data_IF_690288699843
#
_entry.id   IF_690288699843
#
_cell.length_a   1.000
_cell.length_b   1.000
_cell.length_c   1.000
_cell.angle_alpha   90.00
_cell.angle_beta   90.00
_cell.angle_gamma   90.00
#
_symmetry.space_group_name_H-M   'P 1'
#
loop_
_entity.id
_entity.type
_entity.pdbx_description
1 polymer ?
#
# COMPACT_ATOMS: atom_id res chain seq x y z
N UNK A 1 6.47 -13.01 -3.75
CA UNK A 1 5.61 -13.70 -3.00
C UNK A 1 4.18 -11.97 -3.11
N UNK A 2 2.87 -12.94 -3.16
CA UNK A 2 2.38 -11.20 -3.36
C UNK A 2 1.61 -11.29 -2.13
N UNK A 3 2.07 -10.21 -1.43
CA UNK A 3 0.78 -10.19 0.01
C UNK A 3 -0.70 -10.61 -0.50
N UNK A 4 -1.67 -11.45 0.18
CA UNK A 4 -2.72 -11.44 0.63
C UNK A 4 -3.86 -10.88 1.86
N UNK A 5 -3.24 -10.29 2.32
CA UNK A 5 -3.14 -9.65 3.92
C UNK A 5 -2.72 -7.95 3.96
N UNK A 6 -3.46 -7.46 4.75
CA UNK A 6 -2.44 -5.93 5.03
C UNK A 6 -2.00 -6.04 5.81
N UNK A 7 -1.31 -6.99 6.89
CA UNK A 7 -0.15 -7.51 7.73
C UNK A 7 1.07 -7.82 6.77
N UNK A 8 0.51 -8.78 5.84
CA UNK A 8 1.98 -9.26 4.86
C UNK A 8 2.11 -7.89 3.80
N UNK A 9 1.44 -7.58 3.53
CA UNK A 9 1.69 -6.13 2.71
C UNK A 9 2.66 -5.03 3.62
N UNK A 10 2.17 -4.74 4.63
CA UNK A 10 2.87 -4.15 5.87
C UNK A 10 4.45 -4.37 5.88
N UNK A 11 4.27 -5.41 6.40
CA UNK A 11 5.93 -6.31 6.50
C UNK A 11 6.41 -6.21 4.76
N UNK A 12 6.38 -6.40 4.11
CA UNK A 12 7.04 -6.18 2.66
C UNK A 12 7.18 -4.84 2.64
N UNK A 13 6.61 -4.06 2.44
CA UNK A 13 6.73 -2.99 2.32
C UNK A 13 8.06 -1.96 3.58
N UNK A 14 7.86 -2.20 4.73
CA UNK A 14 8.50 -1.66 6.02
C UNK A 14 9.85 -2.43 5.96
N UNK A 15 10.07 -3.70 5.97
CA UNK A 15 10.98 -4.45 6.36
C UNK A 15 11.35 -5.50 5.03
N UNK A 16 11.05 -5.83 4.06
CA UNK A 16 11.97 -6.19 3.08
C UNK A 16 11.93 -4.89 2.11
N UNK A 17 11.47 -3.98 1.62
CA UNK A 17 11.86 -2.97 1.07
C UNK A 17 12.51 -1.89 1.85
N UNK A 18 12.26 -2.11 3.03
CA UNK A 18 12.70 -0.68 4.14
C UNK A 18 12.60 0.16 3.55
N UNK A 19 11.27 0.36 3.41
CA UNK A 19 10.46 2.10 3.30
C UNK A 19 9.47 2.31 4.43
N UNK A 20 9.35 3.65 4.79
CA UNK A 20 9.08 4.20 5.62
C UNK A 20 7.29 4.80 5.29
N UNK A 21 6.38 4.48 5.53
CA UNK A 21 4.83 4.54 5.44
C UNK A 21 4.60 5.64 6.12
N UNK A 22 5.61 6.82 5.78
CA UNK A 22 5.24 7.94 5.77
C UNK A 22 3.55 8.81 5.18
N UNK A 23 3.23 9.58 6.08
CA UNK A 23 1.77 10.18 5.23
C UNK A 23 2.50 10.80 4.04
N UNK A 24 3.39 11.44 3.78
CA UNK A 24 3.95 12.07 2.14
C UNK A 24 4.38 10.52 1.28
N UNK A 25 4.79 9.86 1.78
CA UNK A 25 5.18 8.66 0.83
C UNK A 25 3.58 7.78 0.45
N UNK A 26 2.64 7.88 1.30
CA UNK A 26 1.86 7.15 1.11
C UNK A 26 1.05 7.87 0.13
N UNK A 27 0.82 9.19 0.41
CA UNK A 27 0.02 10.30 -0.65
C UNK A 27 0.42 9.95 -1.82
N UNK A 28 2.05 10.06 -2.06
CA UNK A 28 2.88 9.91 -3.59
C UNK A 28 2.30 8.53 -4.00
N UNK A 29 2.12 8.01 -3.78
CA UNK A 29 1.79 5.77 -3.98
C UNK A 29 0.48 5.94 -4.36
N UNK A 30 -0.42 6.94 -3.70
CA UNK A 30 -1.88 6.75 -4.12
C UNK A 30 -2.12 7.60 -5.19
N UNK A 31 -1.31 8.47 -5.58
CA UNK A 31 -1.69 9.72 -6.28
C UNK A 31 -1.03 8.72 -7.52
N UNK A 32 -0.05 8.51 -7.46
CA UNK A 32 0.75 7.61 -8.62
C UNK A 32 -0.11 5.82 -9.21
N UNK A 33 -1.13 5.61 -8.11
CA UNK A 33 -1.71 4.11 -8.44
C UNK A 33 -2.81 4.53 -9.29
N UNK A 34 -3.33 5.94 -8.66
CA UNK A 34 -4.65 6.24 -9.59
C UNK A 34 -4.87 7.07 -10.61
N UNK A 35 -3.62 7.60 -11.08
CA UNK A 35 -3.19 7.90 -12.14
C UNK A 35 -3.17 7.00 -13.29
N UNK A 36 -4.41 7.44 -14.72
CA UNK A 36 -4.50 6.56 -15.31
C UNK A 36 -3.27 6.53 -16.91
N UNK A 37 -2.78 7.44 -16.50
CA UNK A 37 -1.06 7.41 -17.34
C UNK A 37 -0.15 7.26 -17.16
N UNK A 38 0.08 6.81 -16.09
CA UNK A 38 1.42 6.06 -15.29
C UNK A 38 1.57 4.85 -15.81
N UNK A 39 2.92 4.84 -16.45
CA UNK A 39 3.21 3.17 -16.80
C UNK A 39 3.25 2.30 -16.11
N UNK A 40 3.75 2.57 -15.19
CA UNK A 40 4.33 1.66 -13.89
C UNK A 40 2.78 1.13 -13.17
N UNK A 41 1.43 2.33 -13.12
CA UNK A 41 0.33 1.34 -12.89
C UNK A 41 -0.31 0.73 -13.58
N UNK A 42 -0.24 0.47 -15.20
CA UNK A 42 -0.60 -0.14 -15.98
C UNK A 42 -0.03 -1.35 -15.69
N UNK A 43 1.12 -1.44 -15.67
CA UNK A 43 2.25 -2.24 -15.94
C UNK A 43 1.85 -3.43 -14.20
N UNK A 44 1.69 -2.94 -13.49
CA UNK A 44 1.12 -3.31 -12.08
C UNK A 44 -0.14 -4.05 -12.32
N UNK A 45 -1.48 -3.36 -12.97
CA UNK A 45 -2.43 -3.91 -12.98
C UNK A 45 -2.68 -5.26 -13.72
N UNK A 46 -1.49 -5.15 -14.70
CA UNK A 46 -1.16 -5.96 -15.70
C UNK A 46 -0.64 -7.15 -14.91
N UNK A 47 0.20 -7.27 -14.47
CA UNK A 47 1.11 -8.34 -13.31
C UNK A 47 0.53 -9.13 -12.80
N UNK A 48 -0.59 -8.52 -11.81
CA UNK A 48 -0.89 -8.53 -10.51
C UNK A 48 -2.83 -8.52 -10.89
N UNK A 49 -3.09 -7.69 -11.50
CA UNK A 49 -5.00 -7.78 -12.20
C UNK A 49 -5.31 -6.65 -11.11
N UNK A 50 -6.20 -6.16 -11.42
CA UNK A 50 -7.29 -4.62 -11.17
C UNK A 50 -7.91 -5.39 -9.62
N UNK A 51 -8.09 -6.66 -9.18
CA UNK A 51 -8.31 -6.88 -7.92
C UNK A 51 -7.25 -6.40 -6.80
N UNK A 52 -5.92 -7.05 -6.81
CA UNK A 52 -4.94 -6.68 -6.21
C UNK A 52 -4.19 -5.28 -6.13
N UNK A 53 -4.71 -4.32 -7.55
CA UNK A 53 -4.59 -3.07 -7.42
C UNK A 53 -5.14 -2.24 -6.77
N UNK A 54 -6.51 -2.34 -6.89
CA UNK A 54 -7.35 -2.50 -5.54
C UNK A 54 -7.48 -2.71 -3.93
N UNK A 55 -6.78 -3.83 -4.30
CA UNK A 55 -6.31 -4.21 -2.53
C UNK A 55 -5.27 -3.24 -1.89
N UNK A 56 -4.09 -3.32 -2.86
CA UNK A 56 -2.90 -2.57 -2.35
C UNK A 56 -3.07 -0.66 -2.38
N UNK A 57 -4.06 -0.63 -3.27
CA UNK A 57 -4.75 1.09 -2.59
C UNK A 57 -5.70 0.93 -1.00
N UNK A 58 -6.39 0.03 -1.13
CA UNK A 58 -6.94 -0.06 0.08
C UNK A 58 -6.06 -0.16 1.75
N UNK A 59 -4.93 -0.91 1.41
CA UNK A 59 -3.85 -0.67 1.93
C UNK A 59 -3.06 0.41 2.61
N UNK A 60 -2.58 1.33 1.51
CA UNK A 60 -2.68 2.50 1.70
C UNK A 60 -3.09 3.51 2.63
N UNK A 61 -4.58 2.90 1.94
CA UNK A 61 -5.48 4.02 2.84
C UNK A 61 -5.76 3.90 4.34
N UNK A 62 -5.56 2.61 4.53
CA UNK A 62 -5.75 1.81 6.09
C UNK A 62 -4.13 2.33 6.44
N UNK A 63 -3.23 2.59 6.33
CA UNK A 63 -1.83 2.89 6.61
C UNK A 63 -1.72 4.25 7.19
N UNK A 64 -2.46 5.01 6.32
CA UNK A 64 -2.31 6.85 6.83
C UNK A 64 -3.62 6.75 7.28
N UNK A 65 -4.41 5.91 7.39
CA UNK A 65 -5.58 6.66 8.84
C UNK A 65 -4.59 7.09 10.38
N UNK A 66 -5.16 7.84 11.29
CA UNK A 66 -4.74 7.67 12.72
C UNK A 66 -5.42 7.00 13.24
N UNK A 67 -6.57 6.44 12.79
CA UNK A 67 -6.98 5.19 13.36
C UNK A 67 -6.55 4.13 13.59
N UNK A 68 -5.91 3.51 12.24
CA UNK A 68 -4.83 2.39 12.55
C UNK A 68 -3.42 2.05 12.77
N UNK A 69 -3.26 3.72 13.11
CA UNK A 69 -2.23 3.94 13.75
C UNK A 69 -2.14 3.80 15.51
N UNK A 70 -3.42 4.12 15.65
CA UNK A 70 -4.31 4.09 17.80
C UNK A 70 -4.13 2.18 17.59
N UNK A 71 -4.72 1.51 16.51
CA UNK A 71 -4.86 0.36 16.46
C UNK A 71 -4.08 -0.56 16.44
N UNK A 72 -2.75 -0.06 15.84
CA UNK A 72 -1.53 -0.91 16.18
C UNK A 72 -0.51 -0.48 17.63
N UNK A 73 -1.32 0.91 17.67
CA UNK A 73 -0.37 0.75 19.47
C UNK A 73 -0.98 -0.03 20.24
N UNK A 74 -2.50 0.01 20.45
CA UNK A 74 -3.20 -0.77 21.66
C UNK A 74 -2.74 -2.46 21.30
N UNK A 75 -2.39 -2.83 19.69
CA UNK A 75 -2.09 -4.07 19.62
C UNK A 75 -0.52 -4.91 20.12
N UNK A 76 -0.21 -3.40 20.37
CA UNK A 76 1.61 -4.09 20.72
C UNK A 76 1.54 -3.53 21.93
#
# INVERSE_FOLDING_TARGET
MIPETYAQWHRCITIDCGLSLTPEFIAQRLAAMVDPQSDDNLRFRRLYGDAHWQRVQRWFRLANEPRAALDAARSA
#
